data_IF_179853528509
#
_entry.id   IF_179853528509
#
_cell.length_a   1.000
_cell.length_b   1.000
_cell.length_c   1.000
_cell.angle_alpha   90.00
_cell.angle_beta   90.00
_cell.angle_gamma   90.00
#
_symmetry.space_group_name_H-M   'P 1'
#
loop_
_entity.id
_entity.type
_entity.pdbx_description
1 polymer ?
#
# COMPACT_ATOMS: atom_id res chain seq x y z
N UNK A 1 10.24 3.70 -58.75
CA UNK A 1 10.51 2.57 -57.75
C UNK A 1 11.48 3.00 -56.69
N UNK A 2 11.16 3.12 -55.47
CA UNK A 2 11.51 3.33 -54.38
C UNK A 2 12.65 4.40 -53.76
N UNK A 3 12.86 5.37 -53.68
CA UNK A 3 12.41 6.25 -52.30
C UNK A 3 13.89 6.51 -51.42
N UNK A 4 13.55 7.67 -51.27
CA UNK A 4 14.49 8.48 -50.61
C UNK A 4 15.28 7.85 -49.39
N UNK A 5 16.44 8.32 -48.97
CA UNK A 5 17.07 8.49 -47.46
C UNK A 5 17.71 9.65 -47.25
N UNK A 6 16.62 9.95 -46.41
CA UNK A 6 16.38 11.57 -45.68
C UNK A 6 17.90 10.95 -44.55
N UNK A 7 19.08 12.09 -44.77
CA UNK A 7 19.92 12.63 -43.56
C UNK A 7 18.77 13.22 -42.76
N UNK A 8 18.45 12.94 -41.54
CA UNK A 8 18.26 12.92 -40.30
C UNK A 8 19.19 13.83 -39.24
N UNK A 9 18.90 15.38 -39.50
CA UNK A 9 19.65 16.32 -38.55
C UNK A 9 19.15 15.95 -36.91
N UNK A 10 19.84 15.79 -35.65
CA UNK A 10 19.87 15.92 -34.74
C UNK A 10 19.20 17.08 -34.19
N UNK A 11 17.57 16.57 -33.64
CA UNK A 11 16.94 17.49 -32.92
C UNK A 11 16.39 17.92 -31.92
N UNK A 12 17.03 18.82 -30.96
CA UNK A 12 17.20 18.46 -29.29
C UNK A 12 15.06 18.01 -29.16
N UNK A 13 14.93 17.05 -28.10
CA UNK A 13 13.66 16.47 -27.42
C UNK A 13 13.66 16.67 -26.22
N UNK A 14 12.91 18.73 -26.07
CA UNK A 14 12.28 18.68 -24.79
C UNK A 14 11.50 17.79 -24.00
N UNK A 15 11.83 17.54 -22.54
CA UNK A 15 10.48 17.37 -21.26
C UNK A 15 9.43 16.63 -22.22
N UNK A 16 9.98 15.05 -21.74
CA UNK A 16 8.40 14.33 -22.12
C UNK A 16 8.47 13.90 -20.90
N UNK A 17 7.64 13.43 -19.38
CA UNK A 17 7.39 13.32 -18.28
C UNK A 17 6.19 11.61 -18.38
N UNK A 18 6.63 11.34 -19.78
CA UNK A 18 5.94 10.30 -19.86
C UNK A 18 6.78 9.10 -19.92
N UNK A 19 6.49 7.91 -19.49
CA UNK A 19 7.23 6.62 -19.45
C UNK A 19 8.34 6.30 -18.28
N UNK A 20 7.73 6.86 -17.19
CA UNK A 20 7.32 5.37 -15.69
C UNK A 20 6.60 4.80 -16.23
N UNK A 21 6.28 4.29 -17.06
CA UNK A 21 5.35 3.02 -17.41
C UNK A 21 5.73 1.87 -16.60
N UNK A 22 4.87 1.35 -15.82
CA UNK A 22 5.23 0.56 -14.66
C UNK A 22 6.64 -0.54 -15.43
N UNK A 23 7.80 -0.52 -14.91
CA UNK A 23 8.96 -1.76 -15.12
C UNK A 23 8.23 -2.43 -13.65
N UNK A 24 7.58 -3.60 -14.19
CA UNK A 24 6.68 -4.12 -13.52
C UNK A 24 6.98 -4.64 -12.07
N UNK A 25 6.63 -4.60 -11.25
CA UNK A 25 6.99 -5.33 -9.82
C UNK A 25 7.73 -6.20 -10.16
N UNK A 26 7.01 -7.33 -11.16
CA UNK A 26 7.53 -8.56 -11.55
C UNK A 26 8.26 -8.13 -12.30
N UNK A 27 9.53 -7.50 -12.82
CA UNK A 27 10.43 -7.55 -13.88
C UNK A 27 11.46 -6.84 -12.36
N UNK A 28 11.34 -6.47 -11.60
CA UNK A 28 12.50 -6.53 -10.87
C UNK A 28 12.30 -7.63 -9.89
N UNK A 29 11.08 -8.36 -9.11
CA UNK A 29 11.27 -9.65 -8.60
C UNK A 29 11.46 -10.38 -9.60
N UNK A 30 11.52 -10.43 -10.65
CA UNK A 30 12.32 -11.47 -11.89
C UNK A 30 13.37 -10.91 -12.18
N UNK A 31 13.74 -9.41 -12.39
CA UNK A 31 15.49 -9.64 -12.27
C UNK A 31 16.47 -9.97 -11.14
N UNK A 32 15.78 -10.00 -10.02
CA UNK A 32 16.55 -10.58 -8.96
C UNK A 32 16.89 -12.14 -9.18
N UNK A 33 16.24 -12.90 -9.87
CA UNK A 33 16.50 -13.85 -11.04
C UNK A 33 17.43 -14.19 -12.29
N UNK A 34 18.00 -12.79 -12.39
CA UNK A 34 19.29 -12.94 -13.23
C UNK A 34 20.08 -11.62 -12.92
N UNK A 35 20.01 -11.62 -11.48
CA UNK A 35 21.35 -11.26 -10.41
C UNK A 35 22.53 -12.38 -10.77
N UNK A 36 23.61 -11.94 -11.28
CA UNK A 36 25.04 -13.18 -11.42
C UNK A 36 25.83 -12.88 -9.85
N UNK A 37 25.20 -13.03 -8.97
CA UNK A 37 25.28 -13.26 -7.57
C UNK A 37 25.67 -14.28 -7.69
N UNK A 38 27.01 -14.86 -6.89
CA UNK A 38 27.67 -16.12 -6.89
C UNK A 38 26.42 -17.39 -5.95
N UNK A 39 26.34 -16.65 -5.24
CA UNK A 39 25.50 -17.21 -3.91
C UNK A 39 23.96 -16.45 -3.45
N UNK A 40 23.24 -16.75 -4.92
CA UNK A 40 22.23 -15.85 -4.35
C UNK A 40 20.93 -16.38 -3.26
N UNK A 41 21.27 -17.65 -2.65
CA UNK A 41 20.44 -18.32 -1.34
C UNK A 41 21.36 -17.57 -0.16
N UNK A 42 22.66 -17.53 0.05
CA UNK A 42 22.96 -16.76 0.75
C UNK A 42 22.35 -15.40 1.25
N UNK A 43 22.81 -14.64 0.25
CA UNK A 43 22.25 -13.17 -0.27
C UNK A 43 21.21 -13.07 0.48
N UNK A 44 19.69 -13.46 -0.32
CA UNK A 44 18.74 -13.24 0.07
C UNK A 44 18.20 -13.98 1.42
N UNK A 45 18.88 -14.82 2.11
CA UNK A 45 18.67 -15.42 3.62
C UNK A 45 19.62 -14.28 4.74
N UNK A 46 20.38 -13.51 4.05
CA UNK A 46 21.02 -12.60 4.71
C UNK A 46 20.28 -11.00 4.91
N UNK A 47 19.43 -10.76 3.42
CA UNK A 47 18.72 -9.62 3.37
C UNK A 47 17.10 -9.86 4.23
N UNK A 48 16.51 -11.15 4.47
CA UNK A 48 15.88 -11.71 4.87
C UNK A 48 16.15 -10.82 7.00
N UNK A 49 16.79 -10.96 7.40
CA UNK A 49 17.33 -10.31 8.60
C UNK A 49 16.72 -8.90 8.88
N UNK A 50 16.44 -8.36 7.79
CA UNK A 50 16.33 -6.96 8.03
C UNK A 50 14.76 -6.63 7.88
N UNK A 51 13.75 -7.75 8.41
CA UNK A 51 12.71 -7.50 8.81
C UNK A 51 12.40 -8.52 10.06
N UNK A 52 11.40 -8.20 11.05
CA UNK A 52 10.77 -8.87 12.41
C UNK A 52 10.44 -10.44 11.64
N UNK A 53 10.83 -11.69 12.04
CA UNK A 53 10.27 -13.36 11.88
C UNK A 53 10.11 -13.30 13.37
N UNK A 54 9.08 -13.73 13.49
CA UNK A 54 8.56 -14.85 14.87
C UNK A 54 8.99 -15.76 14.39
N UNK A 55 9.14 -16.90 13.34
CA UNK A 55 10.16 -17.91 13.16
C UNK A 55 10.86 -17.36 12.04
N UNK A 56 12.24 -17.27 11.72
CA UNK A 56 13.50 -16.66 10.95
C UNK A 56 13.58 -18.00 9.74
N UNK A 57 13.27 -17.57 8.23
CA UNK A 57 13.24 -18.67 7.08
C UNK A 57 14.99 -19.24 7.01
N UNK A 58 14.70 -20.61 7.08
CA UNK A 58 16.09 -21.40 6.84
C UNK A 58 16.22 -21.25 5.37
N UNK A 59 15.85 -21.01 4.55
CA UNK A 59 15.38 -21.52 2.97
C UNK A 59 15.19 -20.21 2.08
N UNK A 60 15.68 -19.72 1.31
CA UNK A 60 15.35 -18.43 0.14
C UNK A 60 14.03 -18.56 -0.50
N UNK A 61 14.36 -20.02 -1.08
CA UNK A 61 13.30 -20.57 -2.24
C UNK A 61 12.84 -21.93 -2.00
N UNK A 62 11.84 -22.30 -2.45
CA UNK A 62 11.34 -23.64 -2.62
C UNK A 62 10.86 -23.55 -4.24
N UNK A 63 11.78 -24.11 -5.13
CA UNK A 63 11.61 -24.14 -6.12
C UNK A 63 9.93 -25.38 -6.94
N UNK A 64 9.26 -24.62 -7.94
CA UNK A 64 8.24 -24.94 -8.06
C UNK A 64 7.90 -26.06 -9.72
N UNK A 65 7.94 -27.19 -10.16
CA UNK A 65 7.84 -26.90 -11.64
C UNK A 65 7.12 -26.60 -12.53
N UNK A 66 5.65 -26.10 -12.31
CA UNK A 66 4.42 -25.65 -12.99
C UNK A 66 4.14 -24.40 -12.41
N UNK A 67 4.75 -23.72 -11.35
CA UNK A 67 4.49 -22.43 -10.71
C UNK A 67 5.57 -21.41 -10.14
N UNK A 68 5.23 -20.20 -10.14
CA UNK A 68 6.09 -19.31 -9.14
C UNK A 68 7.07 -20.30 -8.00
N UNK A 69 8.21 -19.91 -7.74
CA UNK A 69 8.58 -20.50 -6.69
C UNK A 69 8.10 -19.83 -5.03
N UNK A 70 8.20 -20.38 -4.15
CA UNK A 70 7.38 -20.04 -2.77
C UNK A 70 8.74 -19.61 -1.87
N UNK A 71 8.78 -18.74 -1.78
CA UNK A 71 10.05 -17.91 -0.98
C UNK A 71 9.74 -17.54 1.02
N UNK A 72 10.95 -18.24 1.07
CA UNK A 72 10.92 -18.37 2.80
C UNK A 72 9.93 -18.66 3.06
N UNK A 73 9.66 -19.95 2.70
CA UNK A 73 8.53 -20.84 3.14
C UNK A 73 8.34 -21.39 4.47
N UNK A 74 9.27 -21.11 5.17
CA UNK A 74 9.37 -22.20 6.69
C UNK A 74 9.35 -20.77 7.32
N UNK A 75 9.58 -19.71 6.97
CA UNK A 75 8.92 -18.34 7.57
C UNK A 75 7.76 -17.74 8.14
N UNK A 76 7.78 -17.52 9.42
CA UNK A 76 6.81 -16.62 9.88
C UNK A 76 6.73 -15.14 10.58
N UNK A 77 5.42 -14.29 10.38
CA UNK A 77 5.79 -13.20 10.32
C UNK A 77 4.32 -12.14 10.50
N UNK A 78 5.11 -11.03 10.94
CA UNK A 78 3.55 -10.41 10.46
C UNK A 78 4.58 -8.89 9.80
N UNK A 79 3.44 -8.16 9.11
CA UNK A 79 4.39 -7.43 8.38
C UNK A 79 4.20 -5.99 9.36
N UNK A 80 3.16 -5.55 9.72
CA UNK A 80 2.81 -4.15 10.40
C UNK A 80 3.96 -4.39 11.94
N UNK A 81 4.34 -5.59 12.32
CA UNK A 81 4.85 -5.86 13.55
C UNK A 81 7.01 -5.19 12.53
N UNK A 82 7.03 -5.89 11.64
CA UNK A 82 8.39 -5.29 10.92
C UNK A 82 8.47 -4.09 10.91
N UNK A 83 7.43 -2.94 10.27
CA UNK A 83 7.16 -1.35 10.10
C UNK A 83 7.25 -0.78 11.04
N UNK A 84 6.49 -1.25 12.43
CA UNK A 84 6.17 -0.42 13.67
C UNK A 84 6.69 -0.76 14.95
N UNK A 85 5.91 -2.03 14.92
CA UNK A 85 6.10 -2.51 16.64
C UNK A 85 7.84 -2.47 16.89
N UNK A 86 8.47 -2.99 16.05
CA UNK A 86 10.07 -3.77 16.41
C UNK A 86 10.75 -2.41 16.28
N UNK A 87 10.26 -0.68 15.97
CA UNK A 87 10.70 0.45 16.45
C UNK A 87 10.68 0.77 17.41
N UNK A 88 9.68 0.43 18.10
CA UNK A 88 8.80 1.48 19.47
C UNK A 88 10.01 1.47 20.57
N UNK A 89 10.73 0.98 20.96
CA UNK A 89 11.59 0.97 21.81
C UNK A 89 12.48 1.77 21.47
N UNK A 90 13.24 1.87 20.39
CA UNK A 90 14.57 3.11 20.36
C UNK A 90 14.00 4.15 19.21
N UNK A 91 12.92 4.18 18.56
CA UNK A 91 12.40 5.20 17.49
C UNK A 91 11.05 5.37 18.07
N UNK A 92 10.26 4.75 19.04
CA UNK A 92 8.86 5.33 19.17
C UNK A 92 8.04 6.70 19.26
N UNK A 93 9.10 7.94 19.53
CA UNK A 93 8.71 9.14 19.15
C UNK A 93 9.38 9.58 18.06
N UNK A 94 9.96 9.09 17.40
CA UNK A 94 10.52 9.81 16.06
C UNK A 94 9.33 9.74 15.30
N UNK A 95 9.58 10.84 14.08
CA UNK A 95 8.22 10.45 13.23
C UNK A 95 8.21 9.88 12.00
N UNK A 96 7.64 8.66 12.12
CA UNK A 96 6.95 8.05 11.42
C UNK A 96 6.40 8.69 9.46
N UNK A 97 5.62 9.38 9.79
CA UNK A 97 4.71 10.06 8.64
C UNK A 97 4.76 11.50 8.83
N UNK A 98 5.21 12.13 8.00
CA UNK A 98 4.62 13.35 7.90
C UNK A 98 3.97 14.05 6.79
N UNK A 99 2.81 14.22 6.88
CA UNK A 99 1.60 14.22 5.78
C UNK A 99 1.76 15.75 5.96
N UNK A 100 1.30 16.54 4.43
CA UNK A 100 0.44 17.50 4.38
C UNK A 100 -0.16 17.56 3.00
N UNK A 101 -1.56 18.60 3.30
CA UNK A 101 -2.65 18.21 2.72
C UNK A 101 -2.44 19.49 1.29
N UNK A 102 -2.94 19.30 0.82
CA UNK A 102 -3.17 20.73 -0.75
C UNK A 102 -3.52 21.98 0.11
N UNK A 103 -3.62 21.97 1.28
CA UNK A 103 -3.68 23.37 2.13
C UNK A 103 -2.34 23.38 2.85
N UNK A 104 -1.93 24.91 2.51
CA UNK A 104 -0.58 24.88 3.66
C UNK A 104 -0.85 25.05 4.83
N UNK A 105 -2.22 25.05 5.51
CA UNK A 105 -2.13 24.90 6.56
C UNK A 105 -2.65 23.41 7.57
N UNK A 106 -2.97 22.52 6.20
CA UNK A 106 -3.37 21.21 6.89
C UNK A 106 -2.06 20.22 6.71
N UNK A 107 -1.63 20.26 8.38
CA UNK A 107 -0.35 18.93 8.36
C UNK A 107 -0.70 18.34 9.64
N UNK A 108 -0.30 16.92 9.40
CA UNK A 108 -0.42 15.75 10.13
C UNK A 108 1.11 15.32 10.30
N UNK A 109 1.30 15.39 11.72
CA UNK A 109 2.99 14.52 12.11
C UNK A 109 2.70 13.59 13.13
N UNK A 110 3.23 12.24 13.15
CA UNK A 110 2.74 10.54 13.21
C UNK A 110 4.30 10.79 13.69
N UNK A 111 4.14 10.33 14.66
CA UNK A 111 5.50 9.14 15.36
C UNK A 111 4.89 7.82 15.44
N UNK A 112 5.97 6.97 15.48
CA UNK A 112 6.10 5.47 15.48
C UNK A 112 4.89 5.01 15.96
N UNK A 113 5.02 5.44 17.45
CA UNK A 113 3.98 5.32 18.85
C UNK A 113 2.41 5.86 18.39
N UNK A 114 2.81 6.97 17.72
CA UNK A 114 0.96 7.80 17.33
C UNK A 114 0.57 6.46 16.19
N UNK A 115 1.54 6.12 15.10
CA UNK A 115 0.97 5.34 14.43
C UNK A 115 0.81 3.89 14.56
N UNK A 116 1.88 3.36 16.07
CA UNK A 116 1.15 1.98 16.52
C UNK A 116 -0.20 2.02 17.25
N UNK A 117 -0.62 2.95 17.93
CA UNK A 117 -1.92 3.42 18.38
C UNK A 117 -2.87 3.36 17.15
N UNK A 118 -2.79 3.93 16.17
CA UNK A 118 -3.88 4.18 15.10
C UNK A 118 -4.13 2.87 14.47
N UNK A 119 -3.03 2.12 14.30
CA UNK A 119 -2.95 0.65 13.75
C UNK A 119 -3.69 -0.04 14.48
N UNK A 120 -3.16 -0.08 15.75
CA UNK A 120 -4.17 -1.46 16.76
C UNK A 120 -5.74 -1.02 17.14
N UNK A 121 -5.88 0.47 17.27
CA UNK A 121 -7.29 0.70 17.25
C UNK A 121 -8.28 0.28 15.81
N UNK A 122 -7.88 0.29 14.63
CA UNK A 122 -8.48 0.15 13.78
C UNK A 122 -8.31 -1.26 13.41
N UNK A 123 -7.37 -1.99 14.18
CA UNK A 123 -7.03 -3.68 13.69
C UNK A 123 -8.05 -4.12 14.76
N UNK A 124 -8.31 -3.27 15.95
CA UNK A 124 -9.40 -4.10 16.82
C UNK A 124 -10.99 -3.67 16.22
N UNK A 125 -11.06 -2.89 15.72
CA UNK A 125 -11.99 -2.53 15.19
C UNK A 125 -12.51 -3.23 14.24
N UNK A 126 -11.94 -3.64 13.16
CA UNK A 126 -12.46 -4.16 12.09
C UNK A 126 -12.36 -5.77 12.50
N UNK A 127 -11.60 -6.52 13.48
CA UNK A 127 -11.74 -7.57 14.40
C UNK A 127 -13.19 -7.55 14.85
N UNK A 128 -13.41 -6.74 15.30
CA UNK A 128 -15.14 -6.19 16.01
C UNK A 128 -16.03 -6.55 14.96
N UNK A 129 -15.90 -5.97 13.71
CA UNK A 129 -16.51 -5.92 12.84
C UNK A 129 -16.65 -7.05 12.07
N UNK A 130 -15.89 -8.35 12.08
CA UNK A 130 -16.03 -9.31 12.03
C UNK A 130 -15.01 -9.44 10.63
N UNK A 131 -14.12 -9.01 10.40
CA UNK A 131 -12.74 -8.56 9.48
C UNK A 131 -12.04 -10.03 9.77
N UNK A 132 -11.89 -10.90 9.14
CA UNK A 132 -10.99 -12.16 9.76
C UNK A 132 -9.75 -12.17 8.66
N UNK A 133 -8.84 -13.28 9.14
CA UNK A 133 -7.87 -13.69 8.12
C UNK A 133 -8.36 -13.82 7.09
N UNK A 134 -7.38 -13.58 6.14
CA UNK A 134 -7.79 -13.66 4.39
C UNK A 134 -8.58 -13.29 4.03
N UNK A 135 -9.68 -12.18 4.61
CA UNK A 135 -10.59 -11.13 4.42
C UNK A 135 -10.06 -10.27 3.64
N UNK A 136 -11.02 -9.59 2.36
CA UNK A 136 -10.30 -8.80 1.30
C UNK A 136 -11.35 -7.71 1.92
N UNK A 137 -9.67 -6.45 2.66
CA UNK A 137 -10.22 -5.35 3.12
C UNK A 137 -9.95 -3.86 1.85
N UNK A 138 -10.83 -3.50 0.41
CA UNK A 138 -10.60 -2.56 -0.62
C UNK A 138 -10.60 -1.03 0.27
N UNK A 139 -8.88 -0.80 -0.07
CA UNK A 139 -8.83 0.42 0.46
C UNK A 139 -8.83 1.45 -0.40
N UNK A 140 -10.04 2.79 -0.67
CA UNK A 140 -10.47 3.54 -2.30
C UNK A 140 -9.72 4.79 -0.97
N UNK A 141 -8.90 5.29 -0.55
CA UNK A 141 -8.80 6.22 -0.20
C UNK A 141 -7.77 7.20 -0.88
N UNK A 142 -7.74 8.63 -0.71
CA UNK A 142 -7.05 9.56 -1.10
C UNK A 142 -5.13 9.23 -0.04
N UNK A 143 -4.73 10.19 -0.49
CA UNK A 143 -2.96 10.13 0.35
C UNK A 143 -3.11 10.82 1.63
N UNK A 144 -3.42 10.47 2.32
CA UNK A 144 -3.76 10.73 3.67
C UNK A 144 -3.02 9.47 4.57
N UNK A 145 -3.21 9.93 6.02
CA UNK A 145 -2.29 9.21 6.84
C UNK A 145 -3.01 7.58 7.16
N UNK A 146 -4.58 7.88 7.11
CA UNK A 146 -5.19 6.54 7.07
C UNK A 146 -5.03 5.66 6.28
N UNK A 147 -5.08 5.88 5.07
CA UNK A 147 -4.71 5.01 4.02
C UNK A 147 -3.17 4.27 4.64
N UNK A 148 -2.08 4.40 5.19
CA UNK A 148 -1.35 3.94 5.77
C UNK A 148 -1.42 3.06 7.05
N UNK A 149 -2.13 3.84 8.23
CA UNK A 149 -3.05 2.95 8.86
C UNK A 149 -3.65 1.97 8.62
N UNK A 150 -4.59 1.76 7.61
CA UNK A 150 -5.67 0.93 7.23
C UNK A 150 -4.92 -0.05 6.34
N UNK A 151 -3.40 -0.06 5.63
CA UNK A 151 -2.56 -1.07 5.24
C UNK A 151 -2.04 -1.55 6.15
N UNK A 152 -1.60 -0.79 7.20
CA UNK A 152 -1.07 -1.77 8.77
C UNK A 152 -1.81 -2.38 9.60
N UNK A 153 -2.91 -2.06 9.76
CA UNK A 153 -4.17 -2.69 10.43
C UNK A 153 -4.18 -3.95 9.84
N UNK A 154 -4.94 -3.72 8.25
CA UNK A 154 -5.21 -5.26 7.93
C UNK A 154 -4.18 -6.43 7.80
N UNK A 155 -3.12 -5.60 7.34
CA UNK A 155 -1.44 -6.53 7.43
C UNK A 155 -1.42 -6.98 9.28
N UNK A 156 -1.74 -6.70 10.15
CA UNK A 156 -1.66 -6.61 11.01
C UNK A 156 -2.85 -8.09 11.91
N UNK A 157 -3.94 -7.99 11.37
CA UNK A 157 -4.96 -8.66 11.42
C UNK A 157 -4.99 -10.13 10.26
N UNK A 158 -4.49 -9.78 9.11
CA UNK A 158 -3.95 -11.17 8.46
C UNK A 158 -5.28 -10.71 7.74
N UNK A 159 -5.62 -9.97 7.73
CA UNK A 159 -6.78 -9.52 6.42
C UNK A 159 -5.61 -9.26 4.91
N UNK A 160 -6.64 -9.29 3.91
CA UNK A 160 -5.94 -8.79 2.51
C UNK A 160 -6.40 -7.61 2.45
N UNK A 161 -5.12 -6.22 2.29
CA UNK A 161 -5.65 -5.27 1.21
C UNK A 161 -5.67 -5.06 -0.04
N UNK A 162 -6.49 -4.82 -0.46
CA UNK A 162 -7.25 -4.86 -2.01
C UNK A 162 -6.87 -2.76 -2.25
N UNK A 163 -5.91 -2.61 -2.86
CA UNK A 163 -5.56 -1.46 -2.77
C UNK A 163 -6.31 -0.78 -4.13
N UNK A 164 -7.16 0.29 -4.21
CA UNK A 164 -8.07 1.11 -5.17
C UNK A 164 -6.96 2.65 -6.02
N UNK A 165 -7.39 2.98 -6.42
CA UNK A 165 -6.75 3.96 -7.23
C UNK A 165 -8.17 4.78 -7.39
N UNK A 166 -8.27 5.87 -6.69
CA UNK A 166 -9.42 7.14 -6.77
C UNK A 166 -9.88 7.33 -8.14
N UNK A 167 -8.86 6.88 -9.18
CA UNK A 167 -9.43 7.28 -10.53
C UNK A 167 -10.57 6.05 -11.32
N UNK A 168 -10.24 5.03 -10.66
CA UNK A 168 -11.21 3.92 -11.14
C UNK A 168 -13.00 4.54 -11.01
N UNK A 169 -13.48 3.72 -12.39
CA UNK A 169 -14.80 4.03 -12.35
C UNK A 169 -15.64 3.15 -11.67
N UNK A 170 -17.10 3.91 -11.20
CA UNK A 170 -17.91 3.15 -10.30
C UNK A 170 -17.79 1.28 -11.44
N UNK A 171 -18.11 1.37 -12.00
CA UNK A 171 -18.17 0.17 -13.14
C UNK A 171 -17.39 -0.60 -13.08
N UNK A 172 -15.67 0.24 -12.86
CA UNK A 172 -14.79 -1.01 -12.56
C UNK A 172 -14.52 -1.22 -11.37
N UNK A 173 -14.71 -0.31 -9.94
CA UNK A 173 -14.54 -0.79 -8.91
C UNK A 173 -15.65 -1.94 -8.51
N UNK A 174 -16.79 -2.03 -9.01
CA UNK A 174 -17.89 -3.34 -8.61
C UNK A 174 -17.26 -4.54 -9.71
N UNK A 175 -16.56 -4.34 -11.10
CA UNK A 175 -16.22 -5.64 -11.19
C UNK A 175 -14.69 -6.08 -10.38
N UNK A 176 -13.94 -5.14 -9.42
CA UNK A 176 -13.16 -5.60 -8.59
C UNK A 176 -13.80 -5.84 -7.33
N UNK A 177 -14.62 -5.30 -6.70
CA UNK A 177 -15.11 -5.64 -5.81
C UNK A 177 -15.85 -7.04 -5.86
N UNK A 178 -16.26 -7.68 -6.94
CA UNK A 178 -16.67 -8.88 -7.13
C UNK A 178 -15.71 -9.52 -7.23
N UNK A 179 -14.41 -9.51 -8.15
CA UNK A 179 -13.18 -10.34 -8.41
C UNK A 179 -12.73 -10.65 -7.22
N UNK A 180 -12.07 -10.12 -5.96
CA UNK A 180 -11.51 -9.91 -4.59
C UNK A 180 -12.77 -10.12 -3.66
N UNK A 181 -14.17 -10.55 -3.69
CA UNK A 181 -14.94 -10.45 -3.04
C UNK A 181 -14.70 -9.40 -1.55
N UNK A 182 -14.50 -8.22 -1.75
CA UNK A 182 -14.11 -7.63 -0.67
C UNK A 182 -15.43 -7.70 0.34
N UNK A 183 -14.84 -7.82 1.52
CA UNK A 183 -16.08 -7.71 2.96
C UNK A 183 -15.84 -6.67 3.35
N UNK A 184 -15.28 -5.84 3.49
CA UNK A 184 -14.88 -4.00 3.91
C UNK A 184 -14.82 -2.98 2.81
N UNK A 185 -14.89 -2.26 3.26
CA UNK A 185 -14.06 -0.87 1.58
C UNK A 185 -13.95 -0.03 3.40
N UNK A 186 -12.55 0.70 2.94
CA UNK A 186 -12.49 1.97 3.70
C UNK A 186 -12.45 2.71 2.47
N UNK A 187 -12.76 4.63 2.82
CA UNK A 187 -12.85 5.26 1.64
C UNK A 187 -13.13 6.55 2.69
N UNK A 188 -12.93 7.54 1.68
CA UNK A 188 -13.25 9.07 2.07
C UNK A 188 -14.78 9.51 1.63
N UNK A 189 -14.91 10.88 2.02
CA UNK A 189 -16.22 11.37 1.69
C UNK A 189 -15.76 12.25 0.59
N UNK A 190 -15.00 12.87 0.06
CA UNK A 190 -14.45 12.72 -1.42
C UNK A 190 -12.57 13.51 -1.29
N UNK A 191 -12.09 13.57 -2.30
CA UNK A 191 -10.17 13.89 -2.70
C UNK A 191 -10.46 14.85 -3.66
N UNK A 192 -9.59 16.04 -3.33
CA UNK A 192 -8.96 16.85 -4.03
C UNK A 192 -9.59 18.58 -3.99
N UNK A 193 -9.44 19.34 -4.61
CA UNK A 193 -10.17 20.40 -3.93
C UNK A 193 -10.41 20.91 -5.52
N UNK A 194 -12.20 21.86 -5.32
CA UNK A 194 -12.41 22.98 -6.28
C UNK A 194 -12.79 21.80 -7.70
N UNK A 195 -12.48 22.42 -8.74
CA UNK A 195 -13.05 21.60 -9.99
C UNK A 195 -12.71 20.25 -10.27
N UNK A 196 -11.95 20.21 -9.48
CA UNK A 196 -11.18 18.55 -9.69
C UNK A 196 -11.17 17.63 -8.03
N UNK A 197 -12.87 18.00 -7.53
CA UNK A 197 -13.23 17.20 -6.33
C UNK A 197 -13.37 15.46 -7.02
N UNK A 198 -13.52 14.44 -6.38
CA UNK A 198 -13.82 13.28 -6.66
C UNK A 198 -14.69 12.81 -5.36
N UNK A 199 -15.78 12.52 -6.00
CA UNK A 199 -16.64 12.05 -4.74
C UNK A 199 -16.49 10.61 -4.64
N UNK A 200 -15.46 10.53 -3.92
CA UNK A 200 -15.53 8.61 -3.55
C UNK A 200 -16.20 7.99 -2.81
N UNK A 201 -17.26 8.24 -1.95
CA UNK A 201 -18.05 7.78 -1.36
C UNK A 201 -19.11 7.99 -2.10
N UNK A 202 -19.46 8.54 -2.84
CA UNK A 202 -20.83 8.70 -4.04
C UNK A 202 -20.72 7.59 -4.83
N UNK A 203 -19.44 7.66 -5.08
CA UNK A 203 -18.99 6.88 -6.56
C UNK A 203 -18.65 5.39 -5.99
N UNK A 204 -18.29 4.93 -4.69
CA UNK A 204 -18.24 3.52 -3.73
C UNK A 204 -19.40 2.94 -4.22
N UNK A 205 -20.53 4.12 -3.37
CA UNK A 205 -22.27 3.32 -3.75
C UNK A 205 -22.56 3.18 -4.78
N UNK A 206 -21.94 3.91 -5.79
CA UNK A 206 -22.60 3.60 -7.31
C UNK A 206 -21.83 1.99 -7.80
N UNK A 207 -20.66 1.73 -6.96
CA UNK A 207 -19.95 0.48 -7.51
C UNK A 207 -20.86 -0.50 -6.51
N UNK A 208 -21.15 -0.26 -5.62
CA UNK A 208 -21.70 -1.19 -4.74
C UNK A 208 -23.22 -1.30 -5.37
N UNK A 209 -23.78 -0.50 -5.94
CA UNK A 209 -25.23 -0.62 -6.46
C UNK A 209 -25.17 -1.68 -7.87
N UNK A 210 -23.98 -1.22 -8.25
CA UNK A 210 -23.83 -1.80 -10.08
C UNK A 210 -23.28 -3.28 -9.18
N UNK A 211 -22.70 -3.65 -8.66
CA UNK A 211 -22.36 -4.87 -8.08
C UNK A 211 -23.19 -6.08 -7.43
N UNK A 212 -24.38 -4.98 -6.73
CA UNK A 212 -25.51 -5.80 -6.58
C UNK A 212 -25.61 -6.98 -5.56
N UNK A 213 -25.89 -7.94 -5.89
CA UNK A 213 -26.64 -9.12 -4.96
C UNK A 213 -25.05 -9.29 -4.71
N UNK A 214 -23.63 -9.86 -5.73
CA UNK A 214 -22.76 -10.45 -6.00
C UNK A 214 -21.56 -9.53 -4.86
N UNK A 215 -22.31 -7.91 -4.31
CA UNK A 215 -21.33 -7.97 -3.71
C UNK A 215 -21.03 -8.36 -1.70
N UNK A 216 -20.37 -8.69 -1.60
CA UNK A 216 -20.11 -9.18 -0.07
C UNK A 216 -19.56 -8.07 1.25
N UNK A 217 -19.46 -6.96 0.89
CA UNK A 217 -19.07 -5.45 1.56
C UNK A 217 -20.30 -5.49 2.43
N UNK A 218 -19.63 -5.70 3.94
CA UNK A 218 -20.48 -5.73 5.09
C UNK A 218 -20.63 -4.61 5.74
N UNK A 219 -19.31 -3.76 5.81
CA UNK A 219 -18.56 -2.71 6.27
C UNK A 219 -18.18 -1.65 5.27
N UNK A 220 -18.51 -0.65 6.01
CA UNK A 220 -17.65 0.61 5.12
C UNK A 220 -17.41 1.48 6.28
N UNK A 221 -16.11 1.87 6.07
CA UNK A 221 -15.50 3.38 7.09
C UNK A 221 -15.45 4.41 6.06
N UNK A 222 -15.55 5.29 6.31
CA UNK A 222 -15.57 6.39 5.70
C UNK A 222 -14.86 7.48 6.30
N UNK A 223 -13.44 8.08 6.10
CA UNK A 223 -12.58 9.18 6.57
C UNK A 223 -13.29 10.67 5.97
N UNK A 224 -13.75 11.40 7.08
CA UNK A 224 -13.54 12.84 6.59
C UNK A 224 -12.49 13.80 6.21
N UNK A 225 -12.59 13.75 5.22
CA UNK A 225 -10.97 14.50 4.18
C UNK A 225 -11.40 15.39 3.95
N UNK A 226 -12.82 16.15 3.48
CA UNK A 226 -12.56 17.71 2.86
C UNK A 226 -13.89 17.74 3.91
N UNK A 227 -14.67 16.65 4.39
CA UNK A 227 -15.24 17.59 5.69
C UNK A 227 -16.91 17.54 4.44
N UNK A 228 -17.47 17.22 3.57
CA UNK A 228 -18.59 17.11 2.49
C UNK A 228 -19.75 16.31 3.18
N UNK A 229 -20.59 16.84 3.70
CA UNK A 229 -21.61 15.66 3.74
C UNK A 229 -21.79 15.05 2.71
N UNK A 230 -22.19 13.24 3.06
CA UNK A 230 -22.16 12.41 2.34
C UNK A 230 -23.34 11.69 2.51
N UNK A 231 -24.02 10.67 2.54
CA UNK A 231 -24.56 10.07 2.37
C UNK A 231 -24.47 8.65 2.58
N UNK A 232 -24.52 8.19 3.95
CA UNK A 232 -24.37 6.84 4.54
C UNK A 232 -25.42 5.89 5.04
N UNK A 233 -25.26 4.60 4.57
CA UNK A 233 -26.57 3.47 4.93
C UNK A 233 -26.28 3.06 6.46
N UNK A 234 -27.24 2.93 6.59
CA UNK A 234 -26.98 2.61 7.82
C UNK A 234 -27.16 1.22 8.18
N UNK A 235 -26.13 0.69 8.99
CA UNK A 235 -25.55 -0.62 9.63
C UNK A 235 -24.82 -1.07 8.88
N UNK A 236 -24.05 -0.28 7.50
CA UNK A 236 -23.23 -0.46 6.24
C UNK A 236 -21.87 0.61 6.78
N UNK A 237 -22.36 1.87 6.27
CA UNK A 237 -21.52 2.84 6.81
C UNK A 237 -21.33 3.34 8.38
N UNK A 238 -20.02 3.52 8.37
CA UNK A 238 -19.65 3.77 10.05
C UNK A 238 -18.45 5.60 9.18
N UNK A 239 -18.53 6.35 9.73
CA UNK A 239 -17.57 7.74 10.21
C UNK A 239 -16.58 6.66 10.81
N UNK A 240 -15.27 6.81 10.20
CA UNK A 240 -14.04 6.07 10.71
C UNK A 240 -14.12 6.40 12.44
N UNK A 241 -13.66 7.75 12.35
CA UNK A 241 -13.14 8.12 13.56
C UNK A 241 -13.66 8.12 14.69
N UNK A 242 -15.37 7.74 14.54
CA UNK A 242 -16.40 7.61 15.57
C UNK A 242 -16.50 6.00 16.11
N UNK A 243 -16.36 5.42 14.91
CA UNK A 243 -16.01 4.27 15.06
C UNK A 243 -14.53 3.22 16.03
N UNK A 244 -13.71 4.20 15.51
CA UNK A 244 -11.93 3.62 15.63
C UNK A 244 -11.83 4.08 16.94
N UNK A 245 -12.04 5.32 17.10
CA UNK A 245 -11.28 5.88 18.39
C UNK A 245 -12.09 5.70 19.61
N UNK A 246 -12.98 4.53 19.56
CA UNK A 246 -13.33 4.02 20.79
C UNK A 246 -12.70 2.70 21.33
N UNK A 247 -12.02 2.16 20.60
CA UNK A 247 -11.11 0.68 20.68
C UNK A 247 -9.40 0.82 21.45
N UNK A 248 -9.24 0.19 21.72
CA UNK A 248 -7.91 0.11 22.97
C UNK A 248 -6.42 -0.27 21.65
N UNK A 249 -5.80 0.78 22.13
CA UNK A 249 -4.44 1.18 21.44
C UNK A 249 -3.57 0.03 21.48
N UNK A 250 -3.48 -1.05 21.94
CA UNK A 250 -2.69 -2.24 21.70
C UNK A 250 -3.92 -3.60 21.05
N UNK A 251 -3.41 -4.19 20.40
CA UNK A 251 -3.76 -5.10 19.53
C UNK A 251 -2.97 -6.38 19.27
N UNK A 252 -3.34 -7.51 19.54
CA UNK A 252 -1.97 -8.35 19.38
C UNK A 252 -2.04 -9.32 17.52
N UNK A 253 -0.39 -9.04 17.02
CA UNK A 253 -0.92 -9.07 15.22
C UNK A 253 -0.63 -10.81 15.68
N UNK A 254 -1.32 -11.14 14.14
CA UNK A 254 -1.57 -12.48 13.99
C UNK A 254 -0.23 -12.89 13.34
N UNK A 255 -0.16 -13.94 13.46
CA UNK A 255 1.15 -15.16 13.07
C UNK A 255 1.02 -15.07 11.67
N UNK A 256 1.59 -14.47 10.45
CA UNK A 256 1.16 -15.05 9.41
C UNK A 256 2.78 -15.84 9.06
N UNK A 257 2.18 -16.88 8.04
CA UNK A 257 3.41 -17.90 6.72
C UNK A 257 4.01 -16.47 6.27
N UNK A 258 4.83 -16.81 5.59
CA UNK A 258 5.86 -16.13 4.51
C UNK A 258 4.74 -15.74 3.13
N UNK A 259 4.44 -16.78 2.98
CA UNK A 259 3.46 -16.79 1.41
C UNK A 259 2.19 -16.87 1.58
N UNK A 260 1.80 -16.31 2.80
CA UNK A 260 0.27 -15.95 3.31
C UNK A 260 0.29 -14.00 2.06
N UNK A 261 -0.86 -14.31 1.62
CA UNK A 261 -1.37 -12.89 0.73
C UNK A 261 -1.10 -11.49 2.10
N UNK A 262 -0.68 -11.05 1.47
CA UNK A 262 -0.29 -9.10 2.12
C UNK A 262 -1.70 -8.25 1.39
N UNK A 263 -1.13 -8.74 0.03
CA UNK A 263 -2.38 -7.33 -0.72
C UNK A 263 -2.71 -7.97 -2.16
N UNK A 264 -3.57 -7.57 -2.83
CA UNK A 264 -4.04 -7.76 -4.09
C UNK A 264 -4.19 -6.17 -4.56
N UNK A 265 -3.63 -6.21 -5.94
CA UNK A 265 -3.48 -4.95 -6.56
C UNK A 265 -3.81 -4.95 -8.26
N UNK A 266 -5.10 -3.78 -8.71
CA UNK A 266 -5.52 -3.98 -9.60
C UNK A 266 -5.06 -3.36 -10.47
N UNK A 267 -4.10 -3.49 -12.13
CA UNK A 267 -3.63 -2.81 -12.52
C UNK A 267 -4.74 -2.08 -13.51
N UNK A 268 -4.86 -0.71 -14.32
CA UNK A 268 -5.94 -0.45 -15.32
C UNK A 268 -5.58 -1.63 -16.07
N UNK A 269 -6.55 -2.01 -16.80
CA UNK A 269 -6.69 -2.48 -18.03
C UNK A 269 -6.25 -4.29 -17.97
N UNK A 270 -6.34 -4.66 -16.70
CA UNK A 270 -6.21 -6.00 -16.00
C UNK A 270 -7.90 -6.58 -15.16
N UNK A 271 -8.29 -7.20 -15.75
CA UNK A 271 -9.62 -8.00 -15.31
C UNK A 271 -9.35 -8.83 -13.46
N UNK A 272 -8.11 -9.16 -13.31
CA UNK A 272 -7.78 -9.98 -12.40
C UNK A 272 -6.52 -9.39 -11.63
N UNK A 273 -6.88 -9.03 -10.13
CA UNK A 273 -6.14 -8.49 -9.26
C UNK A 273 -4.25 -9.10 -9.39
N UNK A 274 -3.19 -8.77 -8.87
CA UNK A 274 -1.86 -9.36 -9.27
C UNK A 274 -1.61 -9.33 -7.07
N UNK A 275 -1.98 -10.73 -7.12
CA UNK A 275 -1.72 -10.94 -5.39
C UNK A 275 -0.28 -11.09 -4.69
N UNK A 276 0.17 -10.69 -4.34
CA UNK A 276 1.94 -10.30 -3.36
C UNK A 276 1.69 -10.55 -2.35
N UNK A 277 2.85 -11.84 -1.65
CA UNK A 277 2.49 -12.68 -0.90
C UNK A 277 3.64 -12.00 0.53
N UNK A 278 3.22 -12.27 1.59
CA UNK A 278 3.98 -11.27 2.85
C UNK A 278 5.35 -11.18 3.46
N UNK A 279 6.17 -12.61 3.15
CA UNK A 279 7.65 -12.51 3.47
C UNK A 279 8.53 -12.03 2.74
N UNK A 280 7.88 -12.50 1.41
CA UNK A 280 8.60 -12.07 -0.11
C UNK A 280 8.24 -10.61 -0.73
N UNK A 281 7.48 -9.81 -0.17
CA UNK A 281 7.12 -8.72 -0.39
C UNK A 281 7.96 -7.64 0.47
N UNK A 282 7.79 -7.47 1.73
CA UNK A 282 8.12 -6.82 2.85
C UNK A 282 9.86 -6.92 2.75
N UNK A 283 10.63 -8.12 2.67
CA UNK A 283 11.97 -8.46 2.51
C UNK A 283 12.45 -7.63 1.28
N UNK A 284 12.04 -7.65 0.06
CA UNK A 284 12.27 -7.16 -1.03
C UNK A 284 12.48 -5.47 -1.09
N UNK A 285 11.02 -4.81 -0.68
CA UNK A 285 10.59 -3.76 -0.11
C UNK A 285 11.73 -2.94 0.57
N UNK A 286 11.99 -3.52 1.83
CA UNK A 286 12.78 -3.17 2.83
C UNK A 286 14.46 -2.88 2.14
N UNK A 287 14.79 -3.74 1.39
CA UNK A 287 16.07 -3.82 0.38
C UNK A 287 15.97 -3.01 -0.95
N UNK A 288 14.83 -3.01 -1.80
CA UNK A 288 14.89 -1.75 -2.11
C UNK A 288 15.17 -0.59 -1.98
N UNK A 289 14.06 -0.13 -0.86
CA UNK A 289 14.36 1.23 -0.42
C UNK A 289 15.73 1.27 0.32
N UNK A 290 16.18 0.38 0.90
CA UNK A 290 17.79 0.76 1.54
C UNK A 290 18.73 0.92 0.27
N UNK A 291 18.32 0.24 -0.63
CA UNK A 291 19.78 0.00 -1.64
C UNK A 291 19.81 1.21 -2.13
N UNK A 292 18.63 1.92 -2.67
CA UNK A 292 18.39 3.43 -3.03
C UNK A 292 18.01 4.44 -2.28
N UNK A 293 18.32 4.47 -0.89
CA UNK A 293 18.91 5.61 -0.20
C UNK A 293 20.29 5.69 0.02
N UNK A 294 21.02 4.62 -0.62
CA UNK A 294 22.89 4.66 -0.14
C UNK A 294 23.63 4.40 -1.31
N UNK A 295 23.07 4.75 -2.59
CA UNK A 295 23.12 4.35 -4.48
C UNK A 295 23.43 6.27 -4.37
N UNK A 296 24.31 6.82 -4.99
CA UNK A 296 24.47 7.95 -5.68
C UNK A 296 23.41 9.64 -5.06
N UNK A 297 23.79 10.36 -4.59
CA UNK A 297 23.33 11.71 -4.42
C UNK A 297 22.38 12.56 -4.53
N UNK A 298 21.28 11.69 -4.39
CA UNK A 298 19.91 12.22 -3.85
C UNK A 298 20.05 12.54 -2.74
N UNK A 299 20.07 13.51 -2.01
CA UNK A 299 19.21 14.28 -0.74
C UNK A 299 18.26 13.51 -0.25
N UNK A 300 18.30 12.97 1.22
CA UNK A 300 17.01 12.68 1.90
C UNK A 300 16.28 13.34 2.05
N UNK A 301 15.20 13.46 0.68
CA UNK A 301 14.33 14.40 0.36
C UNK A 301 13.30 13.84 -0.52
N UNK A 302 12.07 13.28 0.27
CA UNK A 302 10.84 13.41 -0.49
C UNK A 302 10.85 12.35 -1.48
N UNK A 303 10.30 10.85 -0.95
CA UNK A 303 9.94 9.89 -2.29
C UNK A 303 8.42 10.32 -2.23
N UNK A 304 8.42 10.51 -3.67
CA UNK A 304 7.04 11.32 -4.28
C UNK A 304 6.18 10.23 -4.63
N UNK A 305 4.56 10.49 -4.29
CA UNK A 305 3.47 9.28 -3.35
C UNK A 305 2.38 9.24 -5.17
N UNK A 306 3.41 8.05 -5.90
CA UNK A 306 2.65 7.23 -7.13
C UNK A 306 3.57 6.34 -7.21
N UNK A 307 3.75 5.52 -5.75
CA UNK A 307 4.68 4.31 -6.12
C UNK A 307 4.56 3.51 -4.96
N UNK A 308 3.51 3.56 -4.27
CA UNK A 308 3.17 3.68 -2.57
C UNK A 308 3.23 2.46 -1.83
N UNK A 309 2.84 1.18 -1.94
CA UNK A 309 3.10 -0.03 -1.60
C UNK A 309 4.47 -0.20 -1.36
N UNK A 310 5.51 -0.43 -1.77
CA UNK A 310 7.11 -0.83 -1.53
C UNK A 310 7.90 0.04 -0.58
N UNK A 311 6.92 1.44 -1.09
CA UNK A 311 7.55 2.41 -0.23
C UNK A 311 7.16 2.41 1.31
N UNK A 312 5.65 2.36 1.92
CA UNK A 312 5.02 2.41 2.76
C UNK A 312 5.46 1.12 3.47
N UNK A 313 5.45 -0.20 3.52
CA UNK A 313 6.63 -0.82 3.98
C UNK A 313 7.87 -0.95 3.17
N UNK A 314 8.22 -0.69 2.65
CA UNK A 314 10.20 -0.54 3.10
C UNK A 314 10.70 0.64 3.43
N UNK A 315 10.13 1.42 3.50
CA UNK A 315 10.92 2.47 4.64
C UNK A 315 10.60 2.07 6.33
N UNK A 316 8.86 1.77 6.22
CA UNK A 316 8.68 2.28 7.78
C UNK A 316 9.44 0.47 8.25
N UNK A 317 9.71 -0.60 7.52
CA UNK A 317 10.49 -1.35 7.48
C UNK A 317 11.93 -1.19 7.75
N UNK A 318 12.61 0.20 7.38
CA UNK A 318 13.76 0.22 7.41
C UNK A 318 13.58 1.37 9.06
N UNK A 319 12.91 1.68 9.77
CA UNK A 319 12.85 2.75 10.35
C UNK A 319 12.65 4.46 9.64
N UNK A 320 12.44 4.54 8.64
CA UNK A 320 12.17 5.81 7.65
C UNK A 320 11.15 6.48 8.03
N UNK A 321 11.36 7.93 7.80
CA UNK A 321 9.98 8.66 7.83
C UNK A 321 9.62 9.10 6.35
N UNK A 322 8.32 8.51 6.45
CA UNK A 322 7.71 8.64 5.13
C UNK A 322 6.66 10.01 5.34
N UNK A 323 7.11 11.10 3.65
CA UNK A 323 6.76 12.44 3.76
C UNK A 323 6.08 11.94 2.66
N UNK A 324 4.35 12.52 2.86
CA UNK A 324 3.45 12.62 1.82
C UNK A 324 3.09 13.79 2.01
N UNK A 325 3.31 14.43 0.77
CA UNK A 325 2.57 16.17 -0.26
C UNK A 325 1.11 15.57 -0.56
N UNK A 326 -0.37 16.10 -0.52
CA UNK A 326 -1.09 16.08 -1.22
C UNK A 326 -1.37 17.14 -2.09
N UNK A 327 -1.53 16.67 -3.57
CA UNK A 327 -1.36 17.63 -4.46
C UNK A 327 -0.06 17.26 -5.45
N UNK A 328 -0.55 18.26 -7.27
CA UNK A 328 0.81 18.12 -7.94
C UNK A 328 2.20 18.72 -6.98
N UNK A 329 3.70 18.03 -7.92
CA UNK A 329 4.82 18.28 -7.15
C UNK A 329 4.86 20.21 -7.50
N UNK A 330 4.64 20.97 -6.38
CA UNK A 330 5.06 22.74 -7.07
C UNK A 330 6.13 22.14 -7.48
N UNK A 331 6.03 22.04 -8.90
CA UNK A 331 7.26 23.04 -9.44
C UNK A 331 8.19 23.40 -8.63
N UNK A 332 9.73 22.91 -8.46
CA UNK A 332 10.38 23.28 -7.95
C UNK A 332 10.57 24.89 -8.28
N UNK A 333 10.41 26.17 -8.11
CA UNK A 333 10.34 27.32 -8.72
C UNK A 333 11.37 28.24 -7.65
N UNK A 334 12.42 28.09 -7.92
CA UNK A 334 13.29 29.01 -7.30
C UNK A 334 13.65 28.42 -5.91
#
# INVERSE_FOLDING_TARGET
MIAQERTRTMTPITEDNRHIAAAPISAWLHAGTQDRTPDRHGFWLAQSRRVAWHRPPQRMATARPDRDARWFEDGTLNASVSCVDRHLADHGDRLAIFWRGEDAGQVDRVTYRDLHERVCRLANALRDQGVQRNDRVMIHLPMVVEGIVAMLACARIGAVQVLMSGDFTAQEMAGHLVDCGAVAVITADETGHGSRSIPLKARMDEALHIAGPDSHVRLMLVVSHTGTPVPMTAGRDHKFNDLVDWYEPDCLPEIMHAEDPLFILHTAGTSRGMMHATGRYIVWASYAVDSTANGAGTQPGIAQVARHIALVYGALANGMTIRIHEGQPATLAA
#
